data_IF_016216126047
#
_entry.id   IF_016216126047
#
_cell.length_a   1.000
_cell.length_b   1.000
_cell.length_c   1.000
_cell.angle_alpha   90.00
_cell.angle_beta   90.00
_cell.angle_gamma   90.00
#
_symmetry.space_group_name_H-M   'P 1'
#
loop_
_entity.id
_entity.type
_entity.pdbx_description
1 polymer ?
#
# COMPACT_ATOMS: atom_id res chain seq x y z
N UNK A 1 4.35 13.59 -27.47
CA UNK A 1 5.26 15.08 -27.18
C UNK A 1 5.91 14.94 -28.52
N UNK A 2 6.32 14.32 -29.93
CA UNK A 2 5.96 14.36 -31.18
C UNK A 2 4.37 15.12 -31.67
N UNK A 3 3.74 14.71 -31.19
CA UNK A 3 2.30 15.12 -31.88
C UNK A 3 1.87 17.18 -31.84
N UNK A 4 2.75 17.21 -30.60
CA UNK A 4 2.32 18.83 -29.95
C UNK A 4 3.60 20.02 -31.10
N UNK A 5 4.58 19.27 -31.02
CA UNK A 5 5.80 19.62 -31.85
C UNK A 5 5.60 19.80 -33.34
N UNK A 6 5.10 19.25 -33.63
CA UNK A 6 4.36 18.99 -35.25
C UNK A 6 3.57 19.87 -35.31
N UNK A 7 2.41 20.44 -34.29
CA UNK A 7 0.91 21.12 -34.57
C UNK A 7 1.94 22.83 -34.53
N UNK A 8 2.79 23.28 -33.52
CA UNK A 8 3.23 24.32 -33.83
C UNK A 8 4.27 24.48 -35.17
N UNK A 9 4.76 23.51 -35.74
CA UNK A 9 5.59 24.05 -37.02
C UNK A 9 4.13 23.85 -38.12
N UNK A 10 3.31 23.69 -38.06
CA UNK A 10 2.01 23.62 -39.13
C UNK A 10 1.70 25.09 -39.36
N UNK A 11 1.86 26.04 -38.18
CA UNK A 11 1.13 27.54 -37.93
C UNK A 11 1.80 28.43 -39.03
N UNK A 12 1.10 29.07 -39.97
CA UNK A 12 1.81 29.50 -40.87
C UNK A 12 1.84 31.07 -40.00
N UNK A 13 2.64 31.50 -39.55
CA UNK A 13 2.96 32.45 -38.42
C UNK A 13 4.68 33.10 -39.66
N UNK A 14 5.46 34.48 -39.38
CA UNK A 14 6.21 35.01 -39.97
C UNK A 14 7.18 34.61 -39.17
N UNK A 15 8.34 34.36 -39.99
CA UNK A 15 9.11 33.01 -39.33
C UNK A 15 10.02 34.25 -37.69
N UNK A 16 9.57 35.31 -37.58
CA UNK A 16 10.22 36.18 -36.66
C UNK A 16 9.51 35.87 -35.76
N UNK A 17 7.86 35.78 -35.61
CA UNK A 17 6.97 35.31 -34.83
C UNK A 17 6.97 33.83 -34.23
N UNK A 18 7.63 32.77 -35.12
CA UNK A 18 7.73 31.39 -34.83
C UNK A 18 9.10 31.01 -33.95
N UNK A 19 10.41 31.67 -34.10
CA UNK A 19 11.34 31.97 -33.94
C UNK A 19 11.24 32.37 -31.94
N UNK A 20 10.11 33.49 -32.07
CA UNK A 20 10.39 34.17 -30.57
C UNK A 20 9.31 32.84 -29.84
N UNK A 21 8.15 32.18 -30.82
CA UNK A 21 7.12 31.17 -30.06
C UNK A 21 8.20 29.99 -29.35
N UNK A 22 8.63 29.23 -30.56
CA UNK A 22 10.03 28.17 -30.05
C UNK A 22 10.59 28.80 -28.86
N UNK A 23 11.22 29.64 -29.18
CA UNK A 23 11.91 30.11 -27.87
C UNK A 23 11.95 30.05 -26.72
N UNK A 24 9.94 30.73 -26.71
CA UNK A 24 9.70 30.87 -25.18
C UNK A 24 9.03 29.71 -25.15
N UNK A 25 9.05 28.62 -25.95
CA UNK A 25 8.23 27.21 -25.84
C UNK A 25 9.29 26.31 -24.75
N UNK A 26 10.89 26.78 -25.46
CA UNK A 26 12.16 26.24 -25.01
C UNK A 26 12.60 26.52 -23.47
N UNK A 27 12.38 27.93 -23.57
CA UNK A 27 12.47 29.03 -22.20
C UNK A 27 11.61 27.54 -21.53
N UNK A 28 10.51 27.78 -21.24
CA UNK A 28 9.10 27.13 -20.65
C UNK A 28 9.49 25.30 -20.08
N UNK A 29 10.13 25.05 -21.03
CA UNK A 29 10.88 23.36 -21.00
C UNK A 29 11.86 23.45 -19.96
N UNK A 30 12.87 24.42 -20.04
CA UNK A 30 14.17 24.30 -19.52
C UNK A 30 14.03 24.77 -17.81
N UNK A 31 12.96 25.36 -17.21
CA UNK A 31 12.56 25.20 -15.82
C UNK A 31 12.12 24.57 -15.25
N UNK A 32 12.10 23.50 -15.92
CA UNK A 32 11.50 22.13 -14.86
C UNK A 32 12.38 21.45 -14.33
N UNK A 33 13.13 22.09 -13.14
CA UNK A 33 14.26 21.87 -12.25
C UNK A 33 13.43 20.41 -11.76
N UNK A 34 13.96 19.16 -12.12
CA UNK A 34 13.83 18.02 -11.67
C UNK A 34 13.99 17.99 -9.98
N UNK A 35 13.53 17.98 -9.02
CA UNK A 35 13.50 18.33 -7.88
C UNK A 35 14.56 16.59 -7.54
N UNK A 36 15.30 16.70 -7.84
CA UNK A 36 15.88 15.05 -7.76
C UNK A 36 16.66 14.84 -6.02
N UNK A 37 15.34 14.82 -4.80
CA UNK A 37 14.97 14.42 -3.64
C UNK A 37 16.42 13.16 -3.56
N UNK A 38 16.53 13.64 -2.77
CA UNK A 38 17.78 12.98 -2.19
C UNK A 38 17.47 11.87 -0.90
N UNK A 39 16.65 12.10 0.01
CA UNK A 39 16.45 12.22 0.92
C UNK A 39 14.71 11.76 1.12
N UNK A 40 14.16 10.66 2.01
CA UNK A 40 12.91 10.86 1.87
C UNK A 40 12.45 10.22 3.49
N UNK A 41 11.35 10.02 4.47
CA UNK A 41 11.19 9.64 5.30
C UNK A 41 9.76 8.74 5.16
N UNK A 42 10.01 7.15 5.77
CA UNK A 42 8.91 6.51 5.27
C UNK A 42 8.12 6.11 6.77
N UNK A 43 6.75 6.18 7.12
CA UNK A 43 5.95 5.92 7.93
C UNK A 43 5.17 4.72 7.58
N UNK A 44 4.65 4.62 8.80
CA UNK A 44 2.96 3.46 8.61
C UNK A 44 2.24 4.62 8.06
N UNK A 45 1.54 4.23 6.91
CA UNK A 45 0.36 4.99 6.37
C UNK A 45 -1.13 4.59 7.01
N UNK A 46 -0.97 3.88 7.85
CA UNK A 46 -2.41 3.52 8.39
C UNK A 46 -2.58 4.58 9.77
N UNK A 47 -1.03 4.93 9.88
CA UNK A 47 -1.33 5.73 11.23
C UNK A 47 -0.58 5.57 12.65
N UNK A 48 -0.57 5.62 13.76
CA UNK A 48 -0.12 5.35 15.34
C UNK A 48 -1.27 5.64 15.71
N UNK A 49 -1.28 4.68 17.25
CA UNK A 49 -2.03 4.47 18.87
C UNK A 49 -1.31 6.07 18.98
N UNK A 50 -2.22 6.58 19.96
CA UNK A 50 -1.30 7.52 20.60
C UNK A 50 -0.67 6.89 22.01
N UNK A 51 -0.83 5.61 22.82
CA UNK A 51 0.36 5.15 23.30
C UNK A 51 1.36 4.18 22.90
N UNK A 52 0.65 3.54 21.18
CA UNK A 52 1.74 2.99 20.84
C UNK A 52 3.21 3.48 20.21
N UNK A 53 4.00 2.38 20.19
CA UNK A 53 5.34 3.03 19.31
C UNK A 53 5.38 3.15 17.73
N UNK A 54 6.01 5.12 18.29
CA UNK A 54 5.65 5.65 16.75
C UNK A 54 7.05 6.05 16.20
N UNK A 55 6.92 5.18 15.26
CA UNK A 55 8.69 4.86 14.51
C UNK A 55 8.69 5.36 13.07
N UNK A 56 9.28 6.19 12.87
CA UNK A 56 9.32 6.61 10.86
C UNK A 56 11.03 6.36 11.02
N UNK A 57 11.24 6.31 9.51
CA UNK A 57 12.47 6.30 8.61
C UNK A 57 12.95 6.96 7.72
N UNK A 58 13.94 7.69 8.42
CA UNK A 58 14.43 8.93 7.47
C UNK A 58 15.66 8.01 6.43
N UNK A 59 15.47 8.10 5.08
CA UNK A 59 16.47 7.86 4.33
C UNK A 59 17.21 8.03 3.31
N UNK A 60 18.45 8.48 2.55
CA UNK A 60 19.00 8.94 1.89
C UNK A 60 20.17 8.35 1.02
N UNK A 61 20.03 9.11 -0.33
CA UNK A 61 21.14 8.28 -1.55
C UNK A 61 22.55 9.03 -0.89
N UNK A 62 22.54 9.61 0.04
CA UNK A 62 24.11 10.76 0.38
C UNK A 62 24.04 9.94 1.98
N UNK A 63 25.74 9.77 2.14
CA UNK A 63 26.30 9.11 3.29
C UNK A 63 26.22 10.72 4.35
N UNK A 64 24.88 11.09 4.27
CA UNK A 64 24.61 12.25 5.72
C UNK A 64 23.66 11.08 6.71
N UNK A 65 23.72 12.26 7.48
CA UNK A 65 22.85 12.03 8.83
C UNK A 65 21.90 13.24 8.90
N UNK A 66 20.89 12.96 10.04
CA UNK A 66 19.98 14.11 10.53
C UNK A 66 20.62 14.17 12.02
N UNK A 67 20.86 15.18 12.72
CA UNK A 67 20.63 15.20 13.77
C UNK A 67 18.96 15.53 14.98
N UNK A 68 18.34 16.08 13.94
CA UNK A 68 16.48 16.56 14.85
C UNK A 68 15.50 16.20 13.95
N UNK A 69 14.29 16.15 13.93
CA UNK A 69 13.31 15.84 13.24
C UNK A 69 12.11 16.49 14.17
N UNK A 70 11.64 16.94 13.29
CA UNK A 70 10.57 17.74 13.65
C UNK A 70 9.12 17.28 13.00
N UNK A 71 7.96 17.19 14.06
CA UNK A 71 6.41 16.93 13.90
C UNK A 71 5.47 18.48 13.71
N UNK A 72 5.08 18.59 12.39
CA UNK A 72 4.33 19.56 11.72
C UNK A 72 2.64 18.97 11.99
N UNK A 73 2.29 20.01 12.92
CA UNK A 73 0.23 19.86 12.90
C UNK A 73 -0.46 20.20 11.33
N UNK A 74 -1.23 19.28 10.93
CA UNK A 74 -1.47 19.72 9.55
C UNK A 74 -2.72 21.12 9.66
N UNK A 75 -3.24 21.39 11.01
CA UNK A 75 -4.38 22.62 10.93
C UNK A 75 -3.28 23.61 10.82
N UNK A 76 -2.76 24.11 11.72
CA UNK A 76 -1.93 25.66 11.84
C UNK A 76 -0.78 24.92 11.26
N UNK A 77 -0.11 24.62 10.87
CA UNK A 77 1.15 24.45 10.14
C UNK A 77 2.27 25.01 10.64
N UNK A 78 1.96 24.42 12.25
CA UNK A 78 3.48 24.54 12.97
C UNK A 78 3.83 23.06 13.49
N UNK A 79 5.45 23.73 14.02
CA UNK A 79 6.19 22.45 14.74
C UNK A 79 5.33 22.69 16.04
N UNK A 80 5.50 21.08 16.12
CA UNK A 80 4.59 20.91 17.68
C UNK A 80 5.40 20.06 18.46
N UNK A 81 6.29 19.42 17.76
CA UNK A 81 6.98 18.52 18.66
C UNK A 81 8.37 17.94 18.03
N UNK A 82 9.56 18.00 18.60
CA UNK A 82 10.63 18.03 18.20
C UNK A 82 11.62 16.68 19.13
N UNK A 83 12.69 16.23 18.34
CA UNK A 83 13.09 15.22 18.95
C UNK A 83 14.75 14.85 18.27
N UNK A 84 15.38 14.62 18.47
CA UNK A 84 16.63 13.84 18.23
C UNK A 84 16.54 12.94 17.18
N UNK A 85 16.80 12.67 16.24
CA UNK A 85 17.15 11.37 15.46
C UNK A 85 17.87 10.29 16.20
N UNK A 86 17.60 9.18 15.77
CA UNK A 86 18.80 8.19 16.48
C UNK A 86 19.63 7.52 15.96
N UNK A 87 20.93 6.70 16.02
CA UNK A 87 21.85 6.77 15.55
C UNK A 87 21.74 6.14 14.41
N UNK A 88 22.29 6.73 13.18
CA UNK A 88 23.07 6.39 11.98
C UNK A 88 23.43 4.40 11.69
N UNK A 89 21.97 3.72 10.91
CA UNK A 89 22.40 2.61 10.96
C UNK A 89 22.78 2.35 9.12
N UNK A 90 23.43 3.35 8.81
CA UNK A 90 24.11 2.79 7.62
C UNK A 90 22.93 2.52 5.92
N UNK A 91 23.92 1.77 5.22
CA UNK A 91 22.74 1.35 4.02
C UNK A 91 21.89 0.47 4.22
N UNK A 92 20.84 0.75 3.56
CA UNK A 92 20.02 -0.34 3.04
C UNK A 92 19.21 -0.23 1.86
N UNK A 93 19.15 -0.77 1.12
CA UNK A 93 18.73 -1.30 -0.58
C UNK A 93 19.71 0.20 -1.01
N UNK A 94 18.34 0.29 -1.91
CA UNK A 94 19.26 2.08 -2.63
C UNK A 94 19.45 3.76 -2.09
N UNK A 95 19.34 3.30 -0.42
CA UNK A 95 19.92 4.16 0.24
C UNK A 95 21.08 3.88 0.88
N UNK A 96 22.28 5.16 0.76
CA UNK A 96 23.64 4.93 1.47
C UNK A 96 23.71 5.51 3.36
N UNK A 97 22.06 5.69 3.28
CA UNK A 97 22.24 5.95 4.98
C UNK A 97 20.50 6.14 5.26
N UNK A 98 20.65 5.47 6.41
CA UNK A 98 19.03 5.01 7.12
C UNK A 98 19.20 5.44 8.78
N UNK A 99 17.68 5.96 8.73
CA UNK A 99 17.72 6.48 10.41
C UNK A 99 16.53 6.09 11.07
N UNK A 100 16.21 6.09 12.29
CA UNK A 100 15.09 5.71 12.81
C UNK A 100 14.65 7.47 13.23
N UNK A 101 13.12 7.92 13.29
CA UNK A 101 12.79 9.18 14.42
C UNK A 101 11.78 8.34 14.95
N UNK A 102 12.36 8.38 16.22
CA UNK A 102 11.49 8.00 17.21
C UNK A 102 10.26 9.33 17.58
N UNK A 103 9.28 8.91 17.54
CA UNK A 103 8.15 9.94 18.10
C UNK A 103 7.42 9.35 19.49
N UNK A 104 7.58 8.59 20.14
CA UNK A 104 6.09 7.16 20.67
C UNK A 104 6.08 8.54 21.91
N UNK A 105 6.83 9.39 22.44
CA UNK A 105 6.48 10.66 23.68
C UNK A 105 5.41 11.16 23.07
N UNK A 106 5.11 11.58 21.59
CA UNK A 106 3.84 12.36 21.32
C UNK A 106 2.61 11.49 21.57
N UNK A 107 1.91 12.12 22.53
CA UNK A 107 0.54 10.93 22.38
C UNK A 107 -0.93 11.59 21.62
N UNK A 108 -0.64 13.56 22.09
CA UNK A 108 -2.28 14.01 20.99
C UNK A 108 -2.68 13.04 20.01
N UNK A 109 -3.48 13.02 19.84
CA UNK A 109 -4.59 12.84 18.58
C UNK A 109 -4.40 14.13 17.43
N UNK A 110 -4.48 13.54 16.02
CA UNK A 110 -4.65 14.35 15.00
C UNK A 110 -3.55 14.39 13.78
N UNK A 111 -3.48 14.70 12.64
CA UNK A 111 -2.76 14.40 11.32
C UNK A 111 -1.84 14.93 11.34
N UNK A 112 -0.57 14.54 11.15
CA UNK A 112 0.60 15.44 11.11
C UNK A 112 1.68 14.79 10.14
N UNK A 113 2.57 15.58 9.96
CA UNK A 113 3.70 14.96 8.85
C UNK A 113 4.96 15.33 9.44
N UNK A 114 6.04 14.58 9.37
CA UNK A 114 7.41 14.67 10.15
C UNK A 114 8.20 15.44 8.70
N UNK A 115 9.14 15.93 9.50
CA UNK A 115 10.14 17.07 8.57
C UNK A 115 11.89 16.85 9.44
N UNK A 116 12.55 16.62 8.53
CA UNK A 116 13.41 16.54 8.60
C UNK A 116 15.06 16.79 7.45
N UNK A 117 15.92 17.69 7.74
CA UNK A 117 17.02 17.54 6.78
C UNK A 117 16.13 18.31 5.32
N UNK A 118 15.14 18.62 5.18
CA UNK A 118 14.33 19.04 4.08
C UNK A 118 13.78 18.09 3.29
N UNK A 119 13.62 16.88 4.23
CA UNK A 119 12.67 15.58 3.61
C UNK A 119 11.33 15.71 4.69
N UNK A 120 10.29 15.35 3.54
CA UNK A 120 8.81 15.76 4.73
C UNK A 120 8.23 14.02 3.98
N UNK A 121 7.65 13.82 5.60
CA UNK A 121 6.70 12.17 4.99
C UNK A 121 5.79 12.77 4.39
N UNK A 122 4.33 12.15 4.15
CA UNK A 122 3.15 12.03 4.11
C UNK A 122 2.52 12.71 5.43
N UNK A 123 1.41 13.34 5.20
CA UNK A 123 0.46 13.21 5.68
C UNK A 123 -0.20 12.08 6.45
N UNK A 124 0.14 11.50 8.31
CA UNK A 124 -0.09 10.64 8.61
C UNK A 124 -1.42 11.12 10.04
N UNK A 125 -2.05 9.89 10.33
CA UNK A 125 -2.63 10.35 11.48
C UNK A 125 -2.07 9.24 13.17
N UNK A 126 -2.43 10.11 14.37
CA UNK A 126 -2.02 9.50 15.51
C UNK A 126 -3.64 9.69 16.30
N UNK A 127 -4.00 8.49 16.10
CA UNK A 127 -5.64 8.08 17.33
C UNK A 127 -5.66 6.81 17.74
N UNK A 128 -6.42 6.47 17.82
CA UNK A 128 -6.40 4.96 18.57
C UNK A 128 -7.34 4.21 17.91
N UNK A 129 -7.79 4.87 16.67
CA UNK A 129 -9.03 4.38 15.83
C UNK A 129 -8.31 4.08 14.42
N UNK A 130 -7.18 4.51 14.55
CA UNK A 130 -6.09 4.40 12.98
C UNK A 130 -6.15 2.87 12.12
N UNK A 131 -6.08 1.39 13.41
CA UNK A 131 -6.29 0.51 12.72
C UNK A 131 -7.65 0.00 12.66
N UNK A 132 -8.80 1.27 12.87
CA UNK A 132 -10.63 0.13 12.70
C UNK A 132 -10.23 0.08 11.00
N UNK A 133 -11.05 -1.18 10.95
CA UNK A 133 -11.24 -1.30 9.58
C UNK A 133 -9.89 -2.16 8.79
N UNK A 134 -8.89 -2.18 9.30
CA UNK A 134 -7.60 -2.77 8.74
C UNK A 134 -7.63 -4.53 8.30
N UNK A 135 -8.57 -5.03 9.51
CA UNK A 135 -9.06 -6.62 9.64
C UNK A 135 -10.07 -6.68 8.20
N UNK A 136 -11.08 -5.54 7.96
CA UNK A 136 -11.93 -6.00 7.10
C UNK A 136 -11.38 -5.83 5.55
N UNK A 137 -10.39 -5.36 5.57
CA UNK A 137 -9.52 -4.78 4.20
C UNK A 137 -8.91 -6.39 3.89
N UNK A 138 -8.02 -7.16 5.32
CA UNK A 138 -7.48 -8.20 4.81
C UNK A 138 -8.65 -9.75 4.77
N UNK A 139 -9.84 -9.21 5.31
CA UNK A 139 -11.15 -10.26 4.91
C UNK A 139 -11.50 -10.04 3.77
N UNK A 140 -11.48 -8.67 2.96
CA UNK A 140 -11.91 -8.33 1.88
C UNK A 140 -10.90 -8.95 0.83
N UNK A 141 -9.98 -8.77 1.18
CA UNK A 141 -8.56 -9.42 -0.14
C UNK A 141 -8.77 -11.29 0.31
N UNK A 142 -8.67 -11.43 1.39
CA UNK A 142 -8.78 -13.20 1.32
C UNK A 142 -10.29 -13.77 0.72
N UNK A 143 -11.48 -12.95 0.87
CA UNK A 143 -12.55 -13.23 0.33
C UNK A 143 -12.63 -13.26 -1.70
N UNK A 144 -11.85 -12.51 -1.84
CA UNK A 144 -11.37 -11.75 -3.05
C UNK A 144 -10.41 -13.27 -3.73
N UNK A 145 -9.56 -13.36 -3.10
CA UNK A 145 -8.59 -14.37 -3.85
C UNK A 145 -9.49 -16.20 -3.40
N UNK A 146 -10.96 -16.34 -2.67
CA UNK A 146 -11.06 -17.65 -2.50
C UNK A 146 -11.77 -18.23 -4.10
N UNK A 147 -11.56 -19.60 -4.16
CA UNK A 147 -11.96 -20.49 -5.15
C UNK A 147 -13.55 -20.28 -5.14
N UNK A 148 -13.79 -20.74 -6.07
CA UNK A 148 -15.70 -20.45 -6.49
C UNK A 148 -16.27 -19.45 -6.67
N UNK A 149 -17.76 -19.16 -5.91
CA UNK A 149 -18.04 -17.49 -6.56
C UNK A 149 -17.26 -16.62 -5.59
N UNK A 150 -16.88 -15.21 -6.67
CA UNK A 150 -16.45 -14.05 -6.39
C UNK A 150 -17.68 -13.25 -6.26
N UNK A 151 -17.89 -13.01 -5.15
CA UNK A 151 -19.12 -11.72 -5.20
C UNK A 151 -19.11 -10.25 -5.72
N UNK A 152 -17.31 -10.32 -5.92
CA UNK A 152 -17.29 -8.92 -6.19
C UNK A 152 -17.15 -9.05 -7.41
N UNK A 153 -16.34 -9.67 -8.38
CA UNK A 153 -16.56 -10.38 -9.36
C UNK A 153 -17.95 -10.38 -10.37
N UNK A 154 -18.80 -10.88 -9.35
CA UNK A 154 -19.99 -11.69 -9.84
C UNK A 154 -19.44 -12.64 -10.62
N UNK A 155 -18.33 -13.42 -10.59
CA UNK A 155 -17.93 -14.77 -11.75
C UNK A 155 -17.71 -15.76 -10.40
N UNK A 156 -17.20 -17.16 -11.01
CA UNK A 156 -16.87 -18.32 -10.55
C UNK A 156 -16.12 -18.87 -11.14
N UNK A 157 -14.73 -19.18 -10.57
CA UNK A 157 -13.61 -19.82 -10.95
C UNK A 157 -13.48 -21.77 -10.58
N UNK A 158 -12.81 -22.34 -11.24
CA UNK A 158 -12.27 -23.56 -10.35
C UNK A 158 -13.46 -24.71 -10.23
N UNK A 159 -14.29 -24.45 -10.55
CA UNK A 159 -15.78 -25.07 -10.54
C UNK A 159 -15.45 -26.57 -11.48
N UNK A 160 -14.54 -27.07 -12.48
CA UNK A 160 -14.29 -27.40 -13.26
C UNK A 160 -12.79 -28.85 -13.00
N UNK A 161 -12.39 -28.11 -11.83
CA UNK A 161 -10.64 -28.74 -11.82
C UNK A 161 -10.97 -30.35 -11.02
N UNK A 162 -11.69 -30.85 -10.70
CA UNK A 162 -11.49 -31.87 -10.19
C UNK A 162 -12.05 -33.09 -10.56
N UNK A 163 -11.05 -33.84 -10.96
CA UNK A 163 -11.52 -35.39 -11.54
C UNK A 163 -10.61 -36.07 -11.08
N UNK A 164 -11.79 -37.87 -10.92
CA UNK A 164 -10.71 -38.80 -10.78
C UNK A 164 -9.91 -39.48 -10.98
N UNK A 165 -8.76 -39.50 -11.03
CA UNK A 165 -7.82 -40.62 -11.35
C UNK A 165 -7.25 -41.61 -10.34
N UNK A 166 -7.60 -42.81 -10.96
CA UNK A 166 -6.75 -44.12 -10.74
C UNK A 166 -7.92 -44.53 -9.31
N UNK A 167 -9.21 -44.19 -9.72
CA UNK A 167 -10.39 -44.51 -8.90
C UNK A 167 -10.96 -46.17 -8.78
N UNK A 168 -10.49 -47.14 -9.94
CA UNK A 168 -10.78 -48.08 -9.95
C UNK A 168 -11.08 -48.79 -8.29
N UNK A 169 -9.56 -48.86 -8.05
CA UNK A 169 -9.74 -49.23 -6.77
C UNK A 169 -10.88 -48.82 -5.52
N UNK A 170 -11.46 -47.72 -5.94
CA UNK A 170 -12.51 -47.33 -5.19
C UNK A 170 -14.13 -47.42 -5.57
N UNK A 171 -13.98 -48.06 -6.50
CA UNK A 171 -15.28 -48.60 -7.61
C UNK A 171 -15.72 -47.26 -8.29
N UNK A 172 -14.71 -46.10 -8.13
CA UNK A 172 -15.34 -44.69 -9.07
C UNK A 172 -14.46 -45.25 -10.33
N UNK A 173 -15.45 -44.74 -11.97
CA UNK A 173 -14.83 -44.43 -12.93
C UNK A 173 -14.05 -43.73 -12.70
N UNK A 174 -12.73 -43.59 -13.84
CA UNK A 174 -11.87 -42.51 -14.19
C UNK A 174 -12.81 -41.23 -14.61
N UNK A 175 -11.63 -40.06 -14.56
CA UNK A 175 -12.46 -38.94 -15.03
C UNK A 175 -13.65 -38.55 -14.07
N UNK A 176 -14.24 -39.29 -13.63
CA UNK A 176 -15.52 -38.46 -12.88
C UNK A 176 -15.34 -37.36 -12.57
N UNK A 177 -16.20 -36.14 -12.59
CA UNK A 177 -16.13 -34.66 -11.82
C UNK A 177 -16.27 -35.70 -10.35
N UNK A 178 -16.03 -34.32 -9.35
CA UNK A 178 -15.71 -34.06 -8.11
C UNK A 178 -15.74 -32.76 -7.74
N UNK A 179 -16.51 -32.41 -6.60
CA UNK A 179 -16.29 -31.00 -6.42
C UNK A 179 -15.54 -30.69 -5.59
N UNK A 180 -14.27 -29.96 -5.84
CA UNK A 180 -13.32 -29.26 -5.19
C UNK A 180 -12.55 -28.28 -4.79
N UNK A 181 -14.16 -27.41 -5.15
CA UNK A 181 -14.00 -26.09 -4.91
C UNK A 181 -13.81 -25.48 -3.59
N UNK A 182 -13.20 -24.43 -3.31
CA UNK A 182 -12.55 -24.02 -1.70
C UNK A 182 -10.98 -23.88 -1.95
N UNK A 183 -10.58 -23.14 -0.80
CA UNK A 183 -9.41 -22.44 -0.39
C UNK A 183 -9.16 -21.59 -1.18
N UNK A 184 -7.90 -21.15 -1.38
CA UNK A 184 -7.56 -19.99 -2.17
C UNK A 184 -6.74 -19.71 -3.02
N UNK A 185 -6.88 -19.30 -4.33
CA UNK A 185 -5.55 -19.05 -4.87
C UNK A 185 -3.99 -18.57 -4.53
N UNK A 186 -3.11 -19.70 -4.80
CA UNK A 186 -2.07 -19.15 -4.07
C UNK A 186 -1.42 -17.81 -4.89
N UNK A 187 -1.24 -17.74 -5.90
CA UNK A 187 -0.72 -16.67 -6.86
C UNK A 187 -1.29 -15.97 -7.77
N UNK A 188 -0.48 -15.35 -8.40
CA UNK A 188 -1.02 -14.94 -9.74
C UNK A 188 -1.39 -15.76 -10.64
N UNK A 189 -0.87 -16.87 -10.85
CA UNK A 189 -0.85 -18.55 -11.38
C UNK A 189 -2.34 -19.15 -11.22
N UNK A 190 -3.26 -18.37 -10.03
CA UNK A 190 -4.22 -19.41 -9.41
C UNK A 190 -4.18 -20.77 -8.92
N UNK A 191 -3.05 -20.97 -8.89
CA UNK A 191 -2.95 -22.46 -8.31
C UNK A 191 -3.40 -22.56 -6.85
N UNK A 192 -4.09 -23.50 -6.34
CA UNK A 192 -4.24 -24.19 -5.54
C UNK A 192 -3.20 -24.80 -5.01
N UNK A 193 -3.49 -24.81 -3.49
CA UNK A 193 -2.08 -25.32 -2.48
C UNK A 193 -2.97 -25.47 -0.74
N UNK A 194 -2.99 -27.27 -0.95
CA UNK A 194 -3.45 -27.33 0.16
C UNK A 194 -2.66 -26.88 1.74
N UNK A 195 -1.65 -26.85 1.20
CA UNK A 195 -0.31 -26.17 2.70
C UNK A 195 -0.94 -24.67 3.16
N UNK A 196 -0.83 -24.01 1.86
CA UNK A 196 -0.98 -22.76 1.68
C UNK A 196 -3.00 -22.26 2.08
N UNK A 197 -3.55 -22.99 2.24
CA UNK A 197 -5.04 -23.32 2.12
C UNK A 197 -5.25 -23.34 3.40
N UNK A 198 -4.89 -24.52 4.22
CA UNK A 198 -4.87 -25.16 5.55
C UNK A 198 -4.20 -24.17 6.52
N UNK A 199 -3.24 -23.27 6.13
CA UNK A 199 -2.58 -21.74 6.84
C UNK A 199 -3.64 -20.78 6.49
N UNK A 200 -3.94 -20.25 5.64
CA UNK A 200 -4.60 -19.58 6.13
C UNK A 200 -6.03 -19.63 6.96
N UNK A 201 -6.73 -20.74 6.69
CA UNK A 201 -7.94 -21.27 7.37
C UNK A 201 -7.46 -21.20 9.03
N UNK A 202 -6.29 -21.78 9.36
CA UNK A 202 -5.68 -22.12 9.86
C UNK A 202 -5.87 -20.09 10.94
N UNK A 203 -4.95 -19.36 10.49
CA UNK A 203 -4.95 -18.01 10.90
C UNK A 203 -6.34 -17.34 11.08
N UNK A 204 -7.08 -17.54 10.33
CA UNK A 204 -8.55 -17.06 9.96
C UNK A 204 -9.08 -17.20 11.54
N UNK A 205 -9.32 -18.59 12.21
CA UNK A 205 -9.72 -19.25 12.91
C UNK A 205 -9.50 -19.21 14.29
N UNK A 206 -7.78 -18.71 14.45
CA UNK A 206 -7.03 -18.43 15.42
C UNK A 206 -7.25 -16.84 15.56
N UNK A 207 -7.49 -15.95 14.45
CA UNK A 207 -8.07 -14.44 14.69
C UNK A 207 -8.98 -13.92 15.62
N UNK A 208 -10.30 -15.26 14.68
CA UNK A 208 -11.59 -15.31 15.33
C UNK A 208 -11.83 -15.45 16.73
N UNK A 209 -11.07 -17.20 17.01
CA UNK A 209 -10.83 -17.47 18.27
C UNK A 209 -10.34 -16.44 19.66
N UNK A 210 -9.25 -15.39 19.17
CA UNK A 210 -8.48 -14.47 20.07
C UNK A 210 -9.20 -13.15 19.63
N UNK A 211 -10.07 -12.21 19.10
CA UNK A 211 -10.34 -11.89 18.85
C UNK A 211 -11.99 -11.58 18.62
N UNK A 212 -12.95 -12.56 18.87
CA UNK A 212 -14.46 -12.70 18.11
C UNK A 212 -15.28 -11.38 18.05
N UNK A 213 -14.93 -10.48 19.13
CA UNK A 213 -15.86 -9.22 19.12
C UNK A 213 -15.41 -8.10 18.05
N UNK A 214 -14.32 -8.45 17.41
CA UNK A 214 -14.12 -7.97 16.09
C UNK A 214 -14.23 -8.32 14.76
N UNK A 215 -15.16 -9.06 14.58
CA UNK A 215 -16.07 -9.75 13.52
C UNK A 215 -16.79 -9.69 13.78
N UNK A 216 -17.83 -9.01 13.05
CA UNK A 216 -19.50 -8.98 12.91
C UNK A 216 -19.73 -8.89 11.45
N UNK A 217 -21.13 -9.49 11.54
CA UNK A 217 -21.63 -9.57 10.07
C UNK A 217 -22.47 -8.03 9.82
N UNK A 218 -21.55 -7.45 9.06
CA UNK A 218 -21.93 -6.04 8.31
C UNK A 218 -21.97 -6.20 7.18
N UNK A 219 -22.50 -5.53 6.40
CA UNK A 219 -23.10 -5.23 5.20
C UNK A 219 -22.12 -4.24 4.67
N UNK A 220 -21.51 -4.20 3.46
CA UNK A 220 -21.15 -2.99 2.78
C UNK A 220 -21.67 -2.09 2.06
N UNK A 221 -20.79 -1.00 1.93
CA UNK A 221 -22.04 0.20 0.80
C UNK A 221 -22.04 -0.61 -0.50
N UNK A 222 -21.66 -1.55 -1.14
CA UNK A 222 -22.01 -2.04 -2.23
C UNK A 222 -23.48 -3.74 -1.66
N UNK A 223 -23.69 -3.36 -0.72
CA UNK A 223 -24.56 -4.76 -0.01
C UNK A 223 -23.90 -5.89 -0.10
N UNK A 224 -22.78 -6.18 -0.41
CA UNK A 224 -22.11 -7.38 -0.01
C UNK A 224 -22.02 -7.77 1.67
N UNK A 225 -21.85 -8.75 1.93
CA UNK A 225 -21.74 -9.25 3.12
C UNK A 225 -20.15 -8.53 3.46
N UNK A 226 -19.93 -7.57 4.88
CA UNK A 226 -18.14 -7.41 5.17
C UNK A 226 -17.84 -8.62 5.61
N UNK A 227 -17.62 -8.66 6.85
CA UNK A 227 -17.09 -9.44 7.96
C UNK A 227 -16.97 -10.63 8.08
N UNK A 228 -17.97 -11.23 7.51
CA UNK A 228 -18.52 -12.38 7.71
C UNK A 228 -18.23 -13.53 6.34
N UNK A 229 -17.13 -14.42 6.94
CA UNK A 229 -16.83 -15.22 5.71
C UNK A 229 -16.41 -16.24 5.83
#
# INVERSE_FOLDING_TARGET
FDKLFFCILKIKLPDMKRASIIFLVVLFFSFHKKDDKSAWIRINQLGYTTKGVKQAVWCSKESKSVQKFYLLDSASQKVIFEANAEKPMGAYGPFAQTQRLNFSGFTAPGVYKLIADGAESPYFRIGDEVYNGAADFCLRYMRQQRTGFNPYLKDSCHTHDGYVLYGEKAGIKDSTHIDVVGGWHDASDYLQYSTTSANATYHLLMAYRDFPEVFTDEKQANGLDGKNG
#
